data_IF_900457995614
#
_entry.id   IF_900457995614
#
_cell.length_a   1.000
_cell.length_b   1.000
_cell.length_c   1.000
_cell.angle_alpha   90.00
_cell.angle_beta   90.00
_cell.angle_gamma   90.00
#
_symmetry.space_group_name_H-M   'P 1'
#
loop_
_entity.id
_entity.type
_entity.pdbx_description
1 polymer ?
#
# COMPACT_ATOMS: atom_id res chain seq x y z
N UNK A 1 -47.11 -73.13 -22.93
CA UNK A 1 -46.69 -72.81 -24.43
C UNK A 1 -45.98 -73.12 -25.15
N UNK A 2 -45.48 -74.28 -25.63
CA UNK A 2 -44.15 -74.71 -26.81
C UNK A 2 -43.14 -73.78 -26.84
N UNK A 3 -41.81 -74.35 -27.27
CA UNK A 3 -41.33 -75.75 -27.35
C UNK A 3 -39.56 -75.52 -26.96
N UNK A 4 -39.21 -76.54 -26.41
CA UNK A 4 -37.76 -76.83 -26.42
C UNK A 4 -37.39 -77.68 -27.60
N UNK A 5 -36.35 -77.93 -28.12
CA UNK A 5 -34.53 -77.39 -28.31
C UNK A 5 -34.08 -77.99 -29.40
N UNK A 6 -32.38 -77.62 -29.01
CA UNK A 6 -31.69 -78.47 -29.86
C UNK A 6 -31.23 -78.86 -31.90
N UNK A 7 -30.17 -78.48 -31.61
CA UNK A 7 -29.45 -78.95 -32.70
C UNK A 7 -28.73 -77.73 -33.91
N UNK A 8 -27.39 -77.13 -33.93
CA UNK A 8 -26.09 -77.99 -34.23
C UNK A 8 -25.73 -77.95 -35.59
N UNK A 9 -25.07 -76.81 -36.26
CA UNK A 9 -23.93 -77.65 -36.81
C UNK A 9 -22.91 -76.84 -37.03
N UNK A 10 -21.63 -77.10 -35.93
CA UNK A 10 -20.59 -76.56 -36.16
C UNK A 10 -19.99 -76.66 -37.86
N UNK A 11 -19.47 -75.89 -38.05
CA UNK A 11 -18.26 -76.04 -39.14
C UNK A 11 -16.72 -75.54 -38.41
N UNK A 12 -16.15 -76.37 -37.98
CA UNK A 12 -15.21 -75.56 -37.58
C UNK A 12 -14.05 -75.19 -38.53
N UNK A 13 -13.17 -73.66 -38.34
CA UNK A 13 -11.61 -73.53 -38.44
C UNK A 13 -10.89 -73.88 -39.73
N UNK A 14 -10.01 -73.25 -39.68
CA UNK A 14 -8.87 -72.92 -39.16
C UNK A 14 -8.53 -71.25 -39.77
N UNK A 15 -7.95 -70.71 -38.31
CA UNK A 15 -6.95 -70.03 -38.10
C UNK A 15 -6.77 -69.23 -36.77
N UNK A 16 -6.06 -69.75 -36.21
CA UNK A 16 -4.37 -69.88 -35.14
C UNK A 16 -4.97 -67.95 -34.47
N UNK A 17 -4.94 -68.54 -33.25
CA UNK A 17 -3.23 -68.54 -32.44
C UNK A 17 -3.13 -66.69 -32.51
N UNK A 18 -2.91 -66.10 -31.07
CA UNK A 18 -2.38 -66.22 -29.70
C UNK A 18 -3.01 -64.97 -28.99
N UNK A 19 -3.59 -65.22 -28.19
CA UNK A 19 -3.03 -65.06 -27.28
C UNK A 19 -2.07 -63.59 -26.59
N UNK A 20 -2.71 -63.49 -25.51
CA UNK A 20 -1.30 -62.58 -24.69
C UNK A 20 -0.94 -61.30 -25.36
N UNK A 21 -1.74 -59.99 -24.46
CA UNK A 21 -1.10 -59.21 -23.25
C UNK A 21 0.09 -58.63 -23.43
N UNK A 22 0.19 -57.34 -23.45
CA UNK A 22 1.24 -56.46 -23.23
C UNK A 22 2.42 -56.05 -24.27
N UNK A 23 2.17 -55.38 -24.68
CA UNK A 23 3.55 -54.04 -24.20
C UNK A 23 4.75 -53.57 -25.68
N UNK A 24 4.95 -52.94 -25.58
CA UNK A 24 6.02 -52.29 -26.77
C UNK A 24 4.58 -51.58 -28.19
N UNK A 25 4.76 -50.80 -28.13
CA UNK A 25 5.52 -50.19 -29.31
C UNK A 25 4.85 -48.32 -29.10
N UNK A 26 5.56 -47.75 -28.30
CA UNK A 26 6.07 -46.76 -27.82
C UNK A 26 7.15 -45.68 -28.49
N UNK A 27 7.59 -45.67 -29.89
CA UNK A 27 8.41 -45.15 -30.53
C UNK A 27 8.08 -45.18 -31.91
N UNK A 28 7.96 -44.03 -32.38
CA UNK A 28 8.47 -43.48 -34.11
C UNK A 28 7.14 -43.67 -35.17
N UNK A 29 6.46 -42.43 -35.28
CA UNK A 29 5.95 -42.32 -35.95
C UNK A 29 5.33 -40.58 -35.99
N UNK A 30 7.17 -39.77 -36.47
CA UNK A 30 7.02 -38.59 -36.63
C UNK A 30 6.24 -38.19 -38.07
N UNK A 31 4.85 -38.05 -37.88
CA UNK A 31 4.05 -37.65 -38.60
C UNK A 31 3.93 -36.23 -38.54
N UNK A 32 4.96 -35.18 -38.86
CA UNK A 32 4.70 -33.57 -38.63
C UNK A 32 3.61 -33.38 -39.17
N UNK A 33 2.38 -33.09 -38.34
CA UNK A 33 0.88 -32.39 -38.33
C UNK A 33 1.27 -31.34 -38.38
N UNK A 34 1.80 -30.86 -38.85
CA UNK A 34 2.04 -29.23 -38.89
C UNK A 34 0.58 -28.54 -38.38
N UNK A 35 0.25 -28.36 -36.92
CA UNK A 35 -0.97 -27.85 -36.43
C UNK A 35 -1.09 -26.32 -37.18
N UNK A 36 -1.74 -25.95 -38.04
CA UNK A 36 -2.16 -25.52 -38.67
C UNK A 36 -2.98 -24.01 -37.37
N UNK A 37 -1.96 -23.29 -36.96
CA UNK A 37 -1.90 -22.50 -35.78
C UNK A 37 -3.22 -21.18 -36.70
N UNK A 38 -4.06 -21.40 -36.78
CA UNK A 38 -5.69 -20.68 -37.22
C UNK A 38 -4.69 -19.13 -36.85
N UNK A 39 -4.12 -18.30 -37.33
CA UNK A 39 -3.56 -16.88 -37.40
C UNK A 39 -4.72 -16.06 -36.48
N UNK A 40 -4.70 -16.33 -34.86
CA UNK A 40 -5.49 -14.90 -34.75
C UNK A 40 -5.31 -13.86 -35.33
N UNK A 41 -6.87 -13.65 -35.64
CA UNK A 41 -6.63 -11.88 -37.09
C UNK A 41 -6.07 -10.87 -36.07
N UNK A 42 -5.07 -10.27 -36.24
CA UNK A 42 -4.05 -9.39 -35.68
C UNK A 42 -4.81 -8.45 -35.18
N UNK A 43 -5.51 -7.78 -35.47
CA UNK A 43 -6.75 -7.11 -35.14
C UNK A 43 -7.03 -7.28 -33.69
N UNK A 44 -7.95 -8.53 -33.67
CA UNK A 44 -7.99 -8.86 -32.08
C UNK A 44 -7.25 -8.87 -30.83
N UNK A 45 -6.18 -9.71 -31.61
CA UNK A 45 -4.97 -9.81 -30.54
C UNK A 45 -4.57 -8.13 -29.93
N UNK A 46 -4.15 -7.56 -31.17
CA UNK A 46 -4.33 -5.80 -30.09
C UNK A 46 -5.25 -5.42 -29.57
N UNK A 47 -6.41 -5.47 -29.74
CA UNK A 47 -7.84 -5.32 -28.97
C UNK A 47 -7.17 -5.46 -27.75
N UNK A 48 -7.48 -6.40 -27.13
CA UNK A 48 -6.92 -7.89 -25.99
C UNK A 48 -5.41 -7.07 -25.38
N UNK A 49 -4.96 -6.82 -26.02
CA UNK A 49 -3.14 -6.35 -25.67
C UNK A 49 -3.52 -4.84 -25.00
N UNK A 50 -4.44 -4.24 -25.54
CA UNK A 50 -4.68 -2.71 -24.69
C UNK A 50 -5.10 -2.60 -24.17
N UNK A 51 -6.46 -3.85 -23.90
CA UNK A 51 -7.34 -4.01 -22.54
C UNK A 51 -6.81 -4.54 -21.55
N UNK A 52 -5.39 -5.46 -21.72
CA UNK A 52 -4.46 -5.98 -20.56
C UNK A 52 -4.11 -4.98 -19.82
N UNK A 53 -3.37 -3.65 -21.33
CA UNK A 53 -2.94 -3.09 -20.84
C UNK A 53 -3.46 -1.76 -19.90
N UNK A 54 -4.19 -1.76 -20.16
CA UNK A 54 -5.21 -0.74 -19.72
C UNK A 54 -5.77 -1.46 -18.04
N UNK A 55 -5.97 -2.39 -18.12
CA UNK A 55 -6.00 -3.37 -16.68
C UNK A 55 -5.23 -2.91 -15.49
N UNK A 56 -3.88 -3.67 -16.36
CA UNK A 56 -2.48 -3.65 -15.57
C UNK A 56 -2.23 -1.90 -15.09
N UNK A 57 -2.26 -0.91 -15.74
CA UNK A 57 -2.48 0.37 -15.62
C UNK A 57 -3.77 0.63 -14.22
N UNK A 58 -4.46 0.23 -14.69
CA UNK A 58 -5.96 0.45 -13.57
C UNK A 58 -5.25 -0.03 -12.30
N UNK A 59 -5.13 -1.48 -12.07
CA UNK A 59 -4.73 -2.50 -11.48
C UNK A 59 -3.45 -1.61 -10.49
N UNK A 60 -2.83 -0.95 -11.23
CA UNK A 60 -1.17 -0.36 -10.36
C UNK A 60 -1.34 1.02 -10.15
N UNK A 61 -2.58 2.21 -10.61
CA UNK A 61 -3.01 3.18 -10.09
C UNK A 61 -3.56 3.06 -8.94
N UNK A 62 -4.54 1.90 -8.36
CA UNK A 62 -5.21 1.91 -7.71
C UNK A 62 -4.28 1.46 -6.37
N UNK A 63 -3.34 0.46 -6.50
CA UNK A 63 -1.82 -0.15 -5.56
C UNK A 63 -1.34 1.15 -5.18
N UNK A 64 -1.23 2.53 -6.06
CA UNK A 64 -0.64 3.55 -6.06
C UNK A 64 -0.77 4.17 -4.86
N UNK A 65 -2.70 4.33 -5.11
CA UNK A 65 -3.25 5.26 -4.59
C UNK A 65 -3.72 5.11 -3.00
N UNK A 66 -3.14 3.37 -3.21
CA UNK A 66 -3.42 3.00 -1.49
C UNK A 66 -2.40 3.04 -0.77
N UNK A 67 -1.06 3.27 -1.04
CA UNK A 67 0.08 3.54 -0.43
C UNK A 67 0.10 4.69 0.45
N UNK A 68 0.97 4.35 1.50
CA UNK A 68 0.80 5.70 2.46
C UNK A 68 1.81 6.73 1.90
N UNK A 69 1.18 8.19 2.21
CA UNK A 69 2.18 9.02 1.44
C UNK A 69 3.35 9.76 2.70
N UNK A 70 4.43 9.85 1.85
CA UNK A 70 5.50 9.90 2.75
C UNK A 70 5.41 11.97 2.92
N UNK A 71 4.54 11.99 3.71
CA UNK A 71 4.54 13.46 4.01
C UNK A 71 5.44 14.26 4.39
N UNK A 72 6.26 14.16 5.25
CA UNK A 72 7.35 14.51 5.55
C UNK A 72 8.47 15.00 4.57
N UNK A 73 8.71 13.39 3.29
CA UNK A 73 9.92 13.71 2.29
C UNK A 73 8.75 14.35 1.43
N UNK A 74 7.51 14.96 1.22
CA UNK A 74 7.14 16.05 0.08
C UNK A 74 7.30 16.89 0.51
N UNK A 75 7.32 17.54 1.85
CA UNK A 75 7.36 19.19 2.44
C UNK A 75 8.77 19.31 2.42
N UNK A 76 9.90 18.04 2.75
CA UNK A 76 11.17 18.74 2.10
C UNK A 76 12.02 18.74 0.93
N UNK A 77 11.37 17.91 -0.25
CA UNK A 77 11.12 18.14 -1.54
C UNK A 77 10.91 19.21 -1.93
N UNK A 78 9.56 20.24 -1.49
CA UNK A 78 9.17 21.24 -1.77
C UNK A 78 10.01 22.00 -1.84
N UNK A 79 9.92 23.34 -3.45
CA UNK A 79 10.78 24.61 -3.59
C UNK A 79 10.14 25.63 -2.32
N UNK A 80 9.05 25.74 -1.36
CA UNK A 80 8.62 26.77 -1.00
C UNK A 80 8.86 26.46 0.26
N UNK A 81 9.24 25.54 1.13
CA UNK A 81 9.28 25.03 2.43
C UNK A 81 9.78 26.79 3.30
N UNK A 82 9.19 26.65 4.45
CA UNK A 82 9.40 27.30 5.55
C UNK A 82 9.25 26.95 6.83
N UNK A 83 10.44 27.16 7.75
CA UNK A 83 10.79 26.55 8.92
C UNK A 83 10.44 28.51 10.05
N UNK A 84 9.78 27.90 10.84
CA UNK A 84 9.85 28.12 12.10
C UNK A 84 10.40 27.06 13.30
N UNK A 85 11.04 27.98 14.29
CA UNK A 85 11.32 27.14 15.14
C UNK A 85 11.04 27.73 16.70
N UNK A 86 11.14 27.13 18.13
CA UNK A 86 10.76 27.38 18.95
C UNK A 86 12.02 26.51 20.24
N UNK A 87 12.24 27.28 21.06
CA UNK A 87 13.34 26.28 22.43
C UNK A 87 11.93 25.81 23.21
N UNK A 88 12.61 24.87 23.85
CA UNK A 88 11.56 24.53 25.33
C UNK A 88 12.81 24.72 26.33
N UNK A 89 11.66 24.93 27.33
CA UNK A 89 12.36 25.61 28.41
C UNK A 89 13.06 24.78 29.21
N UNK A 90 12.95 23.52 29.15
CA UNK A 90 13.31 22.42 29.51
C UNK A 90 14.46 21.33 28.79
N UNK A 91 15.34 21.99 27.90
CA UNK A 91 15.69 21.53 26.76
C UNK A 91 15.70 21.26 25.30
N UNK A 92 15.88 21.46 24.56
CA UNK A 92 15.90 21.04 22.93
C UNK A 92 14.99 22.00 21.98
N UNK A 93 14.64 21.81 20.90
CA UNK A 93 13.98 22.67 19.77
C UNK A 93 13.41 21.95 19.34
N UNK A 94 11.77 22.94 18.81
CA UNK A 94 11.15 21.99 17.88
C UNK A 94 11.19 22.85 16.65
N UNK A 95 10.73 22.54 15.72
CA UNK A 95 11.15 22.63 14.13
C UNK A 95 9.94 22.42 13.52
N UNK A 96 9.03 23.50 12.92
CA UNK A 96 7.92 23.91 12.30
C UNK A 96 8.23 23.63 10.86
N UNK A 97 8.36 22.62 9.96
CA UNK A 97 8.37 23.29 8.23
C UNK A 97 7.48 22.92 7.82
N UNK A 98 6.70 23.74 6.86
CA UNK A 98 5.25 23.82 6.45
C UNK A 98 5.81 24.18 4.81
N UNK A 99 5.11 23.89 3.51
CA UNK A 99 5.25 23.84 2.63
C UNK A 99 3.33 24.52 1.68
N UNK A 100 3.39 25.21 1.21
CA UNK A 100 2.20 25.84 0.76
C UNK A 100 1.78 24.74 -0.63
N UNK A 101 2.68 24.62 -1.26
CA UNK A 101 2.35 23.62 -2.70
C UNK A 101 2.37 22.38 -1.96
N UNK A 102 3.00 21.74 -1.37
CA UNK A 102 2.24 20.78 -0.61
C UNK A 102 1.17 20.38 0.16
N UNK A 103 0.49 21.76 0.81
CA UNK A 103 -0.01 21.74 1.63
C UNK A 103 -0.01 21.19 2.91
N UNK A 104 0.79 21.10 3.47
CA UNK A 104 1.22 20.18 4.67
C UNK A 104 2.51 20.70 4.91
N UNK A 105 2.30 20.05 6.35
CA UNK A 105 4.11 20.21 7.22
C UNK A 105 4.94 19.58 8.18
N UNK A 106 5.46 19.73 8.86
CA UNK A 106 5.90 18.49 10.03
C UNK A 106 6.72 19.49 11.20
N UNK A 107 6.62 18.67 12.35
CA UNK A 107 7.19 19.03 13.41
C UNK A 107 8.27 18.11 13.47
N UNK A 108 9.21 18.79 14.09
CA UNK A 108 10.84 17.69 14.07
C UNK A 108 11.22 18.28 15.33
N UNK A 109 11.56 17.28 16.44
CA UNK A 109 12.09 17.53 18.14
C UNK A 109 13.31 17.25 17.80
N UNK A 110 14.21 18.18 18.59
CA UNK A 110 15.71 17.89 18.45
C UNK A 110 16.39 18.19 20.12
N UNK A 111 17.02 17.41 20.52
CA UNK A 111 17.62 17.01 21.76
C UNK A 111 16.36 17.46 22.67
N UNK A 112 15.37 16.58 22.38
CA UNK A 112 14.02 16.58 23.68
C UNK A 112 14.79 15.71 24.49
N UNK A 113 14.03 16.18 26.11
CA UNK A 113 14.17 15.68 27.67
C UNK A 113 13.38 13.96 27.10
N UNK A 114 13.85 12.87 27.30
CA UNK A 114 13.10 11.65 26.87
C UNK A 114 11.92 11.76 28.02
N UNK A 115 10.28 11.77 27.60
CA UNK A 115 9.70 12.10 28.83
C UNK A 115 9.18 10.70 29.66
N UNK A 116 8.52 11.01 31.02
CA UNK A 116 8.82 10.16 31.91
C UNK A 116 7.46 8.97 31.53
N UNK A 117 8.51 7.91 31.64
CA UNK A 117 7.49 6.57 31.80
C UNK A 117 6.13 6.51 31.62
N UNK A 118 4.80 5.92 30.21
CA UNK A 118 3.94 6.53 30.12
C UNK A 118 3.63 7.34 30.06
N UNK A 119 4.48 8.58 29.50
CA UNK A 119 3.67 9.82 28.84
C UNK A 119 4.79 9.96 27.65
N UNK A 120 4.03 10.57 26.25
CA UNK A 120 4.64 10.85 25.27
C UNK A 120 4.55 12.25 24.91
N UNK A 121 5.19 12.43 23.76
CA UNK A 121 5.14 13.77 23.57
C UNK A 121 4.16 13.62 22.05
N UNK A 122 3.17 14.70 22.18
CA UNK A 122 1.99 15.00 21.25
C UNK A 122 1.80 16.24 21.01
N UNK A 123 1.64 15.91 19.74
CA UNK A 123 1.51 17.35 18.37
C UNK A 123 -0.11 18.02 18.08
N UNK A 124 -0.20 18.49 18.13
CA UNK A 124 -1.63 18.88 17.72
C UNK A 124 -1.84 20.25 16.97
N UNK A 125 -2.31 20.10 15.82
CA UNK A 125 -2.88 20.98 14.92
C UNK A 125 -3.83 22.12 15.51
N UNK A 126 -3.58 23.24 15.47
CA UNK A 126 -4.98 24.18 15.75
C UNK A 126 -5.30 24.84 14.18
N UNK A 127 -7.04 24.31 14.27
CA UNK A 127 -7.88 24.84 13.03
C UNK A 127 -7.90 26.69 13.33
N UNK A 128 -7.69 27.12 11.80
CA UNK A 128 -7.49 28.80 11.96
C UNK A 128 -8.67 29.33 12.05
N UNK A 129 -9.93 28.68 12.32
CA UNK A 129 -11.09 29.12 12.10
C UNK A 129 -12.14 28.82 12.73
N UNK A 130 -11.59 28.11 13.91
CA UNK A 130 -12.66 27.75 15.20
C UNK A 130 -11.59 27.09 16.40
N UNK A 131 -9.99 27.32 16.06
CA UNK A 131 -9.11 27.29 17.09
C UNK A 131 -9.30 26.02 18.08
N UNK A 132 -9.93 24.54 17.59
CA UNK A 132 -9.75 23.03 17.61
C UNK A 132 -8.73 22.90 17.64
N UNK A 133 -8.14 22.04 18.42
CA UNK A 133 -7.17 20.78 18.29
C UNK A 133 -7.23 19.56 17.63
N UNK A 134 -6.99 19.22 16.68
CA UNK A 134 -7.21 17.84 16.25
C UNK A 134 -5.38 16.51 16.48
N UNK A 135 -5.48 15.59 16.66
CA UNK A 135 -4.38 14.73 17.31
C UNK A 135 -3.77 14.65 16.09
N UNK A 136 -2.43 14.62 16.15
CA UNK A 136 -1.42 13.89 15.02
C UNK A 136 -0.71 12.67 15.52
N UNK A 137 -0.20 11.92 14.75
CA UNK A 137 0.32 10.91 15.48
C UNK A 137 1.41 11.01 16.66
N UNK A 138 1.57 10.40 18.08
CA UNK A 138 2.48 10.14 18.60
C UNK A 138 3.97 10.64 18.12
N UNK A 139 5.25 11.57 18.83
CA UNK A 139 5.95 11.61 18.20
C UNK A 139 6.81 9.54 19.02
N UNK A 140 7.66 9.29 18.35
CA UNK A 140 8.31 7.84 18.36
C UNK A 140 9.59 8.37 19.57
N UNK A 141 9.28 7.60 20.71
CA UNK A 141 9.73 8.03 21.81
C UNK A 141 11.02 7.73 21.97
N UNK A 142 11.41 6.64 21.18
CA UNK A 142 12.81 5.91 20.92
C UNK A 142 14.06 6.70 19.81
N UNK A 143 13.29 7.40 19.15
CA UNK A 143 13.60 7.97 18.10
C UNK A 143 14.96 9.62 18.20
N UNK A 144 15.78 9.24 17.77
CA UNK A 144 16.31 10.70 17.83
C UNK A 144 16.24 12.35 18.03
N UNK A 145 15.83 12.20 16.65
CA UNK A 145 15.22 13.79 16.36
C UNK A 145 13.51 12.95 15.81
N UNK A 146 12.71 12.59 17.04
CA UNK A 146 11.05 12.54 16.10
C UNK A 146 10.88 13.20 15.36
N UNK A 147 9.93 13.00 14.29
CA UNK A 147 9.11 13.73 13.55
C UNK A 147 7.73 13.29 13.15
N UNK A 148 6.82 14.30 13.19
CA UNK A 148 5.74 14.26 12.63
C UNK A 148 5.04 15.03 12.04
N UNK A 149 4.32 14.18 10.47
CA UNK A 149 3.61 15.13 9.47
C UNK A 149 2.03 15.43 9.40
N UNK A 150 2.33 16.41 8.89
CA UNK A 150 0.31 16.93 9.02
C UNK A 150 0.18 17.27 7.56
N UNK A 151 -1.37 17.09 7.58
CA UNK A 151 -1.85 17.81 6.16
C UNK A 151 -2.82 19.22 6.06
N UNK A 152 -3.00 19.56 5.64
CA UNK A 152 -3.99 20.97 5.56
C UNK A 152 -3.74 22.37 5.78
N UNK A 153 -2.76 22.66 5.71
CA UNK A 153 -1.91 23.13 5.98
C UNK A 153 -2.90 24.32 5.70
N UNK A 154 -3.75 24.85 4.79
CA UNK A 154 -4.14 26.18 4.47
C UNK A 154 -5.26 26.40 5.89
N UNK A 155 -5.55 25.33 6.73
CA UNK A 155 -6.54 25.15 7.96
C UNK A 155 -5.91 25.55 9.27
N UNK A 156 -4.40 25.31 8.74
CA UNK A 156 -3.40 25.91 10.39
C UNK A 156 -3.31 27.05 10.47
N UNK A 157 -3.38 27.51 11.75
CA UNK A 157 -2.38 28.88 12.32
C UNK A 157 -1.40 28.25 13.63
N UNK A 158 -1.54 27.44 14.17
CA UNK A 158 -0.41 26.96 14.52
C UNK A 158 -0.18 25.00 14.99
N UNK A 159 0.85 24.69 15.63
CA UNK A 159 0.95 24.00 16.41
C UNK A 159 1.19 23.35 17.79
N UNK A 160 0.17 22.78 18.16
CA UNK A 160 0.72 22.68 20.26
C UNK A 160 1.25 21.07 19.93
N UNK A 161 2.27 21.27 21.42
CA UNK A 161 2.71 20.44 21.83
C UNK A 161 2.43 19.86 23.51
N UNK A 162 1.96 18.87 23.36
CA UNK A 162 1.53 18.97 25.42
C UNK A 162 2.49 17.40 25.48
N UNK A 163 2.56 16.72 26.87
CA UNK A 163 2.90 16.04 27.39
C UNK A 163 1.46 15.03 28.01
N UNK A 164 1.54 13.43 26.99
CA UNK A 164 0.05 13.28 27.27
C UNK A 164 0.54 11.74 27.64
N UNK A 165 -0.80 11.01 28.64
CA UNK A 165 -0.59 9.82 28.48
C UNK A 165 -0.37 8.81 27.36
N UNK A 166 0.05 8.04 27.44
CA UNK A 166 -0.01 7.16 25.97
C UNK A 166 -1.29 6.47 25.93
N UNK A 167 -2.16 6.87 24.80
CA UNK A 167 -3.19 6.77 24.06
C UNK A 167 -3.78 7.59 23.52
N UNK A 168 -4.67 7.27 22.81
CA UNK A 168 -5.54 7.74 21.66
C UNK A 168 -6.75 9.21 22.16
N UNK A 169 -6.28 10.40 22.79
CA UNK A 169 -6.78 11.33 23.05
C UNK A 169 -7.76 12.21 21.53
N UNK A 170 -8.66 12.05 21.78
CA UNK A 170 -9.06 13.32 20.48
C UNK A 170 -8.93 15.13 20.73
N UNK A 171 -8.64 15.05 22.02
CA UNK A 171 -8.14 16.72 22.36
C UNK A 171 -6.96 16.50 23.43
N UNK A 172 -6.39 17.80 23.52
CA UNK A 172 -4.97 18.43 24.49
C UNK A 172 -5.84 17.50 25.85
N UNK A 173 -5.31 16.62 26.99
CA UNK A 173 -5.89 16.60 28.55
C UNK A 173 -4.35 17.46 29.08
N UNK A 174 -3.49 17.80 28.71
CA UNK A 174 -2.66 19.05 29.44
C UNK A 174 -2.44 20.34 28.51
N UNK A 175 -2.29 21.38 29.18
CA UNK A 175 -1.67 22.12 28.83
C UNK A 175 -0.37 21.93 27.93
N UNK A 176 -0.62 23.20 26.43
CA UNK A 176 0.70 23.08 25.38
C UNK A 176 1.83 23.64 26.64
N UNK A 177 3.18 22.65 26.30
CA UNK A 177 4.34 23.09 26.44
C UNK A 177 4.84 23.95 25.70
N UNK A 178 4.40 23.51 24.18
CA UNK A 178 4.88 24.37 23.35
C UNK A 178 3.61 24.87 22.42
N UNK A 179 3.82 26.24 21.53
CA UNK A 179 3.20 26.72 20.33
C UNK A 179 4.15 27.30 19.64
N UNK A 180 3.63 26.58 18.28
CA UNK A 180 4.45 26.73 16.94
C UNK A 180 3.82 27.60 16.26
N UNK A 181 3.77 29.01 15.89
CA UNK A 181 2.75 29.66 14.72
C UNK A 181 3.40 29.19 13.30
N UNK A 182 2.35 28.89 12.95
CA UNK A 182 2.82 29.16 11.02
C UNK A 182 3.98 29.48 10.77
N UNK A 183 4.75 29.46 10.33
CA UNK A 183 6.11 30.31 9.85
C UNK A 183 5.61 30.87 8.54
N UNK A 184 5.20 32.79 8.50
CA UNK A 184 5.49 33.17 7.17
C UNK A 184 6.60 32.93 6.28
N UNK A 185 6.58 33.05 5.09
CA UNK A 185 8.13 33.36 4.83
C UNK A 185 8.09 35.03 4.42
N UNK A 186 9.64 35.12 3.98
CA UNK A 186 9.80 37.01 4.20
C UNK A 186 9.57 37.19 2.50
#
# INVERSE_FOLDING_TARGET
>A
MRERPLHDDADRDPRADEETNLGLDLVDEVATTKRRRRPVPVKRAALFAIAAAVLVAGVLAIVVAMMPRDIVGEVRDASDVVTGTTEYEDGGTATLSVSAEADAGFVELSDFPEPESGLVYQAWVVDANTGNHSPLEPFETDAEDPVVGFQGLRDVVEVDITIEPVGEAGIPTTEPILSLPVPTGE
#
